data_IF_875020770241
#
_entry.id   IF_875020770241
#
_cell.length_a   1.000
_cell.length_b   1.000
_cell.length_c   1.000
_cell.angle_alpha   90.00
_cell.angle_beta   90.00
_cell.angle_gamma   90.00
#
_symmetry.space_group_name_H-M   'P 1'
#
loop_
_entity.id
_entity.type
_entity.pdbx_description
1 polymer ?
#
# COMPACT_ATOMS: atom_id res chain seq x y z
N UNK A 1 33.26 -13.80 5.21
CA UNK A 1 31.82 -14.20 3.91
C UNK A 1 31.21 -14.47 5.46
N UNK A 2 30.01 -13.90 5.42
CA UNK A 2 28.94 -13.87 6.28
C UNK A 2 28.25 -14.70 5.60
N UNK A 3 27.90 -15.73 6.82
CA UNK A 3 26.79 -16.89 5.89
C UNK A 3 25.71 -15.68 6.40
N UNK A 4 24.95 -16.11 4.58
CA UNK A 4 23.65 -15.25 4.45
C UNK A 4 22.26 -16.22 5.04
N UNK A 5 22.78 -17.50 5.35
CA UNK A 5 21.71 -18.16 5.53
C UNK A 5 21.87 -18.19 7.31
N UNK A 6 22.21 -18.23 7.90
CA UNK A 6 22.19 -17.75 9.28
C UNK A 6 21.84 -16.62 9.55
N UNK A 7 21.67 -15.36 9.15
CA UNK A 7 21.21 -14.28 9.45
C UNK A 7 19.57 -14.65 8.89
N UNK A 8 19.01 -15.60 7.82
CA UNK A 8 17.93 -15.39 7.09
C UNK A 8 17.19 -16.32 8.53
N UNK A 9 17.96 -17.42 8.78
CA UNK A 9 17.12 -18.50 10.12
C UNK A 9 16.81 -17.74 11.55
N UNK A 10 17.76 -16.47 11.88
CA UNK A 10 17.27 -15.57 13.14
C UNK A 10 16.59 -14.39 12.71
N UNK A 11 16.72 -13.84 11.71
CA UNK A 11 15.57 -13.30 11.53
C UNK A 11 13.87 -14.21 11.08
N UNK A 12 14.03 -14.95 10.54
CA UNK A 12 12.80 -15.79 10.61
C UNK A 12 12.39 -16.10 12.03
N UNK A 13 13.15 -16.74 12.80
CA UNK A 13 13.61 -17.36 14.20
C UNK A 13 12.46 -16.03 14.73
N UNK A 14 13.31 -14.79 15.04
CA UNK A 14 12.52 -13.64 16.00
C UNK A 14 11.46 -13.33 15.63
N UNK A 15 11.24 -13.31 13.95
CA UNK A 15 9.72 -13.11 13.73
C UNK A 15 8.21 -14.36 13.40
N UNK A 16 9.15 -15.32 14.02
CA UNK A 16 8.34 -16.75 14.47
C UNK A 16 7.93 -16.14 16.33
N UNK A 17 8.57 -15.77 16.61
CA UNK A 17 8.74 -15.40 18.28
C UNK A 17 7.66 -14.25 18.64
N UNK A 18 7.85 -13.37 17.50
CA UNK A 18 7.10 -12.02 17.61
C UNK A 18 5.66 -12.23 17.18
N UNK A 19 5.22 -13.27 15.89
CA UNK A 19 4.04 -13.67 15.69
C UNK A 19 3.18 -14.79 17.20
N UNK A 20 3.99 -15.69 17.38
CA UNK A 20 3.31 -16.28 17.94
C UNK A 20 2.73 -16.10 19.58
N UNK A 21 3.92 -15.41 20.16
CA UNK A 21 3.06 -14.41 20.92
C UNK A 21 1.85 -13.78 21.10
N UNK A 22 1.21 -13.76 19.94
CA UNK A 22 -0.09 -12.92 19.36
C UNK A 22 -1.18 -13.81 18.96
N UNK A 23 -1.12 -15.43 19.12
CA UNK A 23 -1.78 -16.43 19.24
C UNK A 23 -2.29 -17.15 20.16
N UNK A 24 -2.93 -16.11 21.23
CA UNK A 24 -3.22 -16.99 22.20
C UNK A 24 -4.79 -17.80 21.65
N UNK A 25 -4.85 -18.74 21.76
CA UNK A 25 -5.71 -20.30 21.92
C UNK A 25 -6.87 -19.29 21.64
N UNK A 26 -7.93 -20.08 20.09
CA UNK A 26 -9.00 -20.34 19.84
C UNK A 26 -9.03 -21.00 18.29
N UNK A 27 -9.18 -21.54 17.46
CA UNK A 27 -9.47 -22.42 16.13
C UNK A 27 -8.59 -21.77 15.19
N UNK A 28 -7.60 -22.41 13.90
CA UNK A 28 -7.07 -22.16 13.22
C UNK A 28 -7.22 -21.22 12.66
N UNK A 29 -7.14 -19.80 13.11
CA UNK A 29 -7.17 -18.53 12.54
C UNK A 29 -6.14 -18.45 11.54
N UNK A 30 -6.19 -18.09 10.43
CA UNK A 30 -5.04 -17.82 9.38
C UNK A 30 -4.67 -16.49 9.46
N UNK A 31 -3.03 -17.19 9.33
CA UNK A 31 -2.21 -16.58 9.86
C UNK A 31 -2.15 -14.94 8.87
N UNK A 32 -2.33 -13.91 9.34
CA UNK A 32 -1.97 -12.59 8.70
C UNK A 32 -0.54 -11.68 8.84
N UNK A 33 0.14 -11.21 8.11
CA UNK A 33 1.60 -10.51 8.28
C UNK A 33 1.14 -9.56 7.83
N UNK A 34 1.10 -8.09 8.72
CA UNK A 34 0.79 -6.54 7.56
C UNK A 34 2.35 -6.55 8.06
N UNK A 35 2.21 -5.44 6.72
CA UNK A 35 3.49 -4.92 6.59
C UNK A 35 3.26 -3.93 4.95
N UNK A 36 3.82 -2.82 5.95
CA UNK A 36 4.16 -1.50 5.14
C UNK A 36 5.54 -1.51 5.18
N UNK A 37 6.38 -0.35 3.59
CA UNK A 37 7.27 -0.30 3.28
C UNK A 37 7.18 1.27 3.54
N UNK A 38 8.52 2.13 3.92
CA UNK A 38 9.53 3.04 4.65
C UNK A 38 10.56 3.50 3.96
N UNK A 39 10.76 3.38 2.37
CA UNK A 39 12.23 3.49 2.01
C UNK A 39 12.41 4.65 1.64
N UNK A 40 13.68 5.35 2.45
CA UNK A 40 14.20 6.48 2.77
C UNK A 40 15.43 6.43 1.64
N UNK A 41 15.85 7.60 0.75
CA UNK A 41 16.81 7.73 0.03
C UNK A 41 16.91 9.08 -0.40
N UNK A 42 18.24 9.56 0.10
CA UNK A 42 18.24 10.94 0.06
C UNK A 42 18.30 11.48 -1.73
N UNK A 43 17.64 12.63 -1.85
CA UNK A 43 17.32 13.23 -3.00
C UNK A 43 16.69 12.54 -4.56
N UNK A 44 15.71 11.59 -3.43
CA UNK A 44 14.59 10.69 -4.42
C UNK A 44 13.68 11.90 -4.30
N UNK A 45 12.33 11.56 -5.30
CA UNK A 45 11.45 12.18 -5.50
C UNK A 45 10.51 11.21 -4.69
N UNK A 46 10.21 12.09 -3.42
CA UNK A 46 9.01 11.43 -2.72
C UNK A 46 7.12 11.52 -4.01
N UNK A 47 6.59 10.89 -2.99
CA UNK A 47 4.97 10.98 -3.41
C UNK A 47 4.83 12.20 -3.67
N UNK A 48 4.39 12.43 -4.68
CA UNK A 48 3.60 13.84 -5.04
C UNK A 48 1.95 14.33 -4.37
N UNK A 49 1.70 13.20 -3.48
CA UNK A 49 0.77 13.44 -2.68
C UNK A 49 1.50 13.81 -1.12
N UNK A 50 2.70 13.81 -1.03
CA UNK A 50 3.75 14.31 0.35
C UNK A 50 3.82 15.55 -0.02
N UNK A 51 3.74 16.40 1.15
CA UNK A 51 3.72 18.19 1.11
C UNK A 51 5.26 18.00 2.27
N UNK A 52 5.25 16.51 2.79
CA UNK A 52 6.46 16.78 4.12
C UNK A 52 7.93 16.17 3.18
N UNK A 53 9.19 17.66 3.62
CA UNK A 53 10.22 17.53 3.32
C UNK A 53 11.21 16.26 4.36
N UNK A 54 10.28 15.78 5.52
CA UNK A 54 10.50 15.15 6.49
C UNK A 54 10.37 13.29 5.80
N UNK A 55 11.33 12.52 5.44
CA UNK A 55 10.88 11.04 5.06
C UNK A 55 10.96 10.37 6.18
N UNK A 56 10.20 10.76 7.34
CA UNK A 56 9.97 10.26 8.87
C UNK A 56 8.66 10.54 8.99
N UNK A 57 7.64 11.73 8.38
CA UNK A 57 6.50 11.62 7.95
C UNK A 57 5.80 10.26 7.74
N UNK A 58 6.06 9.45 6.77
CA UNK A 58 5.96 7.85 6.27
C UNK A 58 5.92 7.17 7.69
N UNK A 59 6.84 7.46 8.73
CA UNK A 59 7.14 6.51 9.91
C UNK A 59 6.07 6.76 11.01
N UNK A 60 5.85 8.17 10.86
CA UNK A 60 3.96 8.53 11.78
C UNK A 60 3.16 7.78 11.20
N UNK A 61 3.18 8.10 9.97
CA UNK A 61 1.65 7.54 9.54
C UNK A 61 1.59 5.66 9.46
N UNK A 62 2.81 5.06 9.49
CA UNK A 62 2.97 3.95 10.07
C UNK A 62 2.68 3.71 11.47
N UNK A 63 2.95 4.77 12.46
CA UNK A 63 2.35 4.35 13.82
C UNK A 63 1.04 4.93 13.82
N UNK A 64 0.58 5.29 13.09
CA UNK A 64 -1.13 5.75 13.45
C UNK A 64 -2.05 4.26 12.48
N UNK A 65 -1.05 4.02 11.56
CA UNK A 65 -2.13 2.70 10.87
C UNK A 65 -1.87 1.58 12.18
N UNK A 66 -0.57 0.94 12.59
CA UNK A 66 -0.11 -0.10 13.18
C UNK A 66 -1.57 0.50 15.38
N UNK A 67 -1.26 1.63 15.28
CA UNK A 67 -2.59 2.01 16.62
C UNK A 67 -3.77 1.57 15.93
N UNK A 68 -4.16 1.95 14.64
CA UNK A 68 -5.36 1.78 13.98
C UNK A 68 -5.46 0.47 14.22
N UNK A 69 -5.05 -0.58 13.84
CA UNK A 69 -5.05 -2.12 13.68
C UNK A 69 -5.05 -2.74 15.12
N UNK A 70 -4.28 -2.06 15.77
CA UNK A 70 -4.33 -2.93 17.25
C UNK A 70 -5.35 -2.32 17.90
N UNK A 71 -6.67 -1.03 17.57
CA UNK A 71 -7.61 -1.11 18.05
C UNK A 71 -8.87 -2.07 17.73
N UNK A 72 -8.66 -2.55 16.45
CA UNK A 72 -9.66 -3.17 15.87
C UNK A 72 -9.26 -4.56 15.28
N UNK A 73 -8.01 -5.02 16.49
CA UNK A 73 -7.67 -6.48 16.99
C UNK A 73 -6.89 -7.31 15.41
N UNK A 74 -6.58 -6.30 14.39
CA UNK A 74 -5.58 -6.79 13.32
C UNK A 74 -4.22 -7.42 14.39
N UNK A 75 -3.41 -7.93 13.71
CA UNK A 75 -1.92 -8.18 14.04
C UNK A 75 -0.92 -6.77 14.15
N UNK A 76 -0.12 -6.89 14.83
CA UNK A 76 0.98 -5.91 14.66
C UNK A 76 1.69 -5.62 13.62
N UNK A 77 1.94 -4.36 13.23
CA UNK A 77 2.26 -4.02 11.71
C UNK A 77 3.99 -4.48 11.85
N UNK A 78 4.00 -4.91 10.91
CA UNK A 78 5.77 -4.90 10.23
C UNK A 78 5.97 -3.56 9.42
N UNK A 79 7.01 -2.32 9.62
CA UNK A 79 7.85 -1.28 9.08
C UNK A 79 8.72 -2.17 8.25
N UNK A 80 9.08 -2.60 7.12
CA UNK A 80 10.30 -2.83 5.63
C UNK A 80 10.79 -1.51 5.98
N UNK A 81 12.23 -1.59 5.79
CA UNK A 81 12.99 -0.35 5.64
C UNK A 81 14.35 -0.71 5.49
N UNK A 82 15.06 0.15 4.43
CA UNK A 82 16.59 0.30 4.29
C UNK A 82 17.20 0.93 5.40
N UNK A 83 16.54 1.96 6.28
CA UNK A 83 17.45 2.11 7.48
C UNK A 83 16.68 2.05 8.79
N UNK A 84 17.05 0.43 9.42
CA UNK A 84 16.19 0.34 10.50
C UNK A 84 16.30 0.72 11.86
N UNK A 85 18.18 1.23 11.91
CA UNK A 85 18.44 1.87 12.87
C UNK A 85 18.30 2.79 12.86
N UNK A 86 17.80 3.99 12.24
CA UNK A 86 17.15 5.21 12.41
C UNK A 86 15.61 5.28 12.58
N UNK A 87 15.07 3.94 12.27
CA UNK A 87 13.59 3.89 11.93
C UNK A 87 13.20 3.43 13.93
N UNK A 88 14.12 2.62 13.72
CA UNK A 88 14.27 2.22 15.32
C UNK A 88 14.35 3.68 16.40
N UNK A 89 15.10 4.31 16.40
CA UNK A 89 15.44 5.15 17.22
C UNK A 89 14.45 6.18 16.91
N UNK A 90 14.12 6.63 15.48
CA UNK A 90 12.79 7.28 15.90
C UNK A 90 11.75 6.66 17.09
N UNK A 91 11.49 5.38 16.63
CA UNK A 91 10.43 4.32 17.59
C UNK A 91 10.71 4.53 18.62
N UNK A 92 11.93 4.88 19.71
CA UNK A 92 12.02 5.12 20.76
C UNK A 92 11.39 6.09 21.79
N UNK A 93 10.83 7.24 20.84
CA UNK A 93 10.25 7.95 21.92
C UNK A 93 8.67 7.82 21.64
N UNK A 94 8.13 6.57 21.35
CA UNK A 94 6.51 6.39 20.99
C UNK A 94 6.66 5.28 21.88
N UNK A 95 5.00 5.09 22.30
CA UNK A 95 5.07 4.11 23.83
C UNK A 95 4.91 2.60 23.07
N UNK A 96 5.91 2.11 23.80
CA UNK A 96 6.28 0.19 23.02
C UNK A 96 4.90 -0.23 22.31
N UNK A 97 3.70 -0.38 23.00
CA UNK A 97 2.79 -0.84 22.38
C UNK A 97 1.75 0.16 21.32
N UNK A 98 2.27 1.31 20.91
CA UNK A 98 2.41 1.61 19.76
C UNK A 98 3.06 1.99 18.90
N UNK A 99 4.13 1.10 18.61
CA UNK A 99 5.71 1.06 17.67
C UNK A 99 5.11 -0.55 16.71
N UNK A 100 4.96 0.08 15.94
CA UNK A 100 5.18 -1.18 14.41
C UNK A 100 6.27 -2.21 14.88
N UNK A 101 6.72 -3.35 14.44
CA UNK A 101 7.83 -4.40 14.44
C UNK A 101 8.66 -3.51 13.18
N UNK A 102 10.04 -3.36 12.86
CA UNK A 102 10.92 -2.97 12.08
C UNK A 102 12.21 -4.07 11.74
N UNK A 103 11.95 -4.68 10.24
CA UNK A 103 12.48 -5.13 9.45
C UNK A 103 13.25 -4.48 8.74
N UNK A 104 15.05 -4.39 8.89
CA UNK A 104 15.79 -4.28 7.78
C UNK A 104 15.47 -4.68 6.01
N UNK A 105 15.37 -3.95 5.52
CA UNK A 105 15.26 -4.87 3.57
C UNK A 105 16.63 -4.87 3.58
N UNK A 106 17.40 -5.91 3.15
CA UNK A 106 18.71 -6.34 1.91
C UNK A 106 18.92 -5.38 0.86
N UNK A 107 19.46 -4.89 0.68
CA UNK A 107 20.29 -3.88 -0.55
C UNK A 107 19.02 -4.14 -1.70
N UNK A 108 18.65 -3.29 -2.63
CA UNK A 108 17.88 -3.75 -3.42
C UNK A 108 18.69 -3.75 -4.57
N UNK A 109 18.22 -4.15 -5.61
CA UNK A 109 18.64 -5.17 -6.97
C UNK A 109 18.05 -4.08 -7.86
N UNK A 110 17.02 -3.33 -7.63
CA UNK A 110 16.11 -2.58 -8.35
C UNK A 110 16.91 -1.26 -8.88
N UNK A 111 17.39 -0.59 -10.22
CA UNK A 111 17.96 0.25 -10.36
C UNK A 111 16.69 1.34 -11.23
N UNK A 112 16.79 2.35 -10.27
CA UNK A 112 16.10 3.46 -10.93
C UNK A 112 16.55 4.69 -10.95
N UNK A 113 16.07 5.58 -11.94
CA UNK A 113 16.41 6.97 -11.42
C UNK A 113 16.00 7.88 -10.45
N UNK A 114 17.01 8.77 -9.74
CA UNK A 114 16.54 9.28 -7.94
C UNK A 114 15.16 10.07 -8.35
N UNK A 115 15.01 10.83 -9.56
CA UNK A 115 13.83 11.65 -9.96
C UNK A 115 12.73 10.77 -10.81
N UNK A 116 12.38 9.75 -10.44
CA UNK A 116 11.32 8.96 -10.99
C UNK A 116 10.00 9.13 -9.94
N UNK A 117 9.12 9.19 -10.29
CA UNK A 117 7.86 9.59 -9.24
C UNK A 117 7.66 8.49 -8.38
N UNK A 118 7.40 8.63 -7.39
CA UNK A 118 7.17 7.80 -6.41
C UNK A 118 8.36 6.90 -6.28
N UNK A 119 9.21 7.21 -6.31
CA UNK A 119 10.60 6.06 -6.44
C UNK A 119 10.52 5.10 -5.04
N UNK A 120 10.33 5.65 -3.83
CA UNK A 120 10.20 4.85 -2.85
C UNK A 120 9.11 3.71 -2.98
N UNK A 121 8.39 4.09 -3.55
CA UNK A 121 6.76 2.73 -3.30
C UNK A 121 7.66 1.45 -4.40
N UNK A 122 8.57 1.38 -5.21
CA UNK A 122 9.31 0.32 -6.41
C UNK A 122 9.36 -0.67 -5.64
N UNK A 123 10.26 0.04 -4.74
CA UNK A 123 10.85 -0.97 -4.12
C UNK A 123 10.08 -1.84 -2.78
N UNK A 124 9.12 -2.36 -2.80
CA UNK A 124 7.49 -2.58 -2.40
C UNK A 124 7.96 -4.41 -2.88
N UNK A 125 8.62 -4.27 -4.14
CA UNK A 125 9.02 -5.54 -4.79
C UNK A 125 9.67 -6.27 -3.93
N UNK A 126 10.89 -5.44 -3.55
CA UNK A 126 12.19 -5.83 -2.84
C UNK A 126 11.50 -6.48 -1.43
N UNK A 127 10.64 -5.77 -0.55
CA UNK A 127 10.23 -6.14 0.45
C UNK A 127 9.13 -7.80 -0.12
N UNK A 128 8.17 -7.55 -0.24
CA UNK A 128 7.01 -8.63 -1.02
C UNK A 128 8.47 -9.83 -1.36
N UNK A 129 9.74 -10.05 -1.90
CA UNK A 129 10.92 -10.84 -1.77
C UNK A 129 11.04 -11.32 -0.46
N UNK A 130 11.56 -10.57 0.06
CA UNK A 130 11.93 -10.41 1.63
C UNK A 130 11.29 -11.37 2.46
N UNK A 131 9.87 -10.86 2.81
CA UNK A 131 8.74 -11.36 3.65
C UNK A 131 8.70 -12.23 3.03
N UNK A 132 7.54 -12.78 1.84
CA UNK A 132 7.26 -13.81 1.44
C UNK A 132 8.57 -14.95 1.14
N UNK A 133 9.81 -15.07 1.35
CA UNK A 133 10.83 -16.15 1.77
C UNK A 133 10.37 -16.47 2.78
N UNK A 134 9.81 -15.57 4.07
CA UNK A 134 9.73 -15.86 5.98
C UNK A 134 8.90 -16.32 6.23
N UNK A 135 7.50 -15.98 5.13
CA UNK A 135 5.98 -16.83 5.39
C UNK A 135 6.15 -18.59 5.61
N UNK A 136 5.29 -18.59 6.42
CA UNK A 136 5.25 -19.96 6.26
C UNK A 136 3.63 -20.38 5.32
N UNK A 137 3.23 -21.51 5.17
CA UNK A 137 1.92 -22.17 3.64
C UNK A 137 0.72 -21.78 4.54
N UNK A 138 0.56 -21.80 5.64
CA UNK A 138 -1.00 -21.31 6.30
C UNK A 138 -1.22 -19.02 6.52
N UNK A 139 0.26 -18.63 6.34
CA UNK A 139 0.51 -17.26 6.45
C UNK A 139 -0.07 -16.77 5.44
N UNK A 140 -0.91 -15.23 5.31
CA UNK A 140 -0.78 -14.08 3.88
C UNK A 140 -0.15 -12.85 4.65
N UNK A 141 0.61 -12.94 3.64
CA UNK A 141 1.40 -11.11 3.66
C UNK A 141 0.17 -10.16 3.27
N UNK A 142 -0.23 -9.14 4.30
CA UNK A 142 -0.93 -8.21 4.00
C UNK A 142 -0.05 -7.19 3.74
N UNK A 143 0.44 -6.65 2.72
CA UNK A 143 0.80 -5.56 1.65
C UNK A 143 0.21 -4.64 2.19
N UNK A 144 0.45 -3.29 2.90
CA UNK A 144 -0.24 -1.88 2.95
C UNK A 144 0.81 -0.61 2.82
N UNK A 145 -0.22 0.25 2.40
CA UNK A 145 0.43 1.60 2.63
C UNK A 145 0.71 2.41 3.78
N UNK A 146 1.13 3.23 4.01
CA UNK A 146 1.98 3.66 5.44
C UNK A 146 0.24 4.23 5.82
N UNK A 147 0.07 5.53 4.73
CA UNK A 147 -1.03 5.98 4.83
C UNK A 147 -2.66 5.60 4.70
N UNK A 148 -3.05 4.46 5.33
CA UNK A 148 -4.00 3.55 5.55
C UNK A 148 -4.51 3.68 6.84
N UNK A 149 -5.88 3.61 7.68
CA UNK A 149 -6.30 3.27 8.29
C UNK A 149 -7.20 2.13 8.60
N UNK A 150 -7.36 1.49 9.62
CA UNK A 150 -7.85 0.40 10.04
C UNK A 150 -8.98 0.65 10.78
N UNK A 151 -10.23 0.25 10.26
CA UNK A 151 -11.58 0.49 11.06
C UNK A 151 -12.54 -0.77 11.38
N UNK A 152 -12.01 -2.02 10.87
CA UNK A 152 -12.45 -2.70 11.09
C UNK A 152 -11.64 -4.28 11.10
N UNK A 153 -12.27 -5.26 12.02
CA UNK A 153 -10.87 -6.42 11.64
C UNK A 153 -11.42 -6.91 9.66
N UNK A 154 -10.85 -7.86 8.99
CA UNK A 154 -10.75 -8.35 7.79
C UNK A 154 -12.05 -9.44 8.20
N UNK A 155 -12.88 -9.85 7.16
CA UNK A 155 -13.07 -11.27 7.49
C UNK A 155 -12.88 -12.45 7.50
N UNK A 156 -12.95 -13.48 8.41
CA UNK A 156 -12.26 -14.48 8.63
C UNK A 156 -12.61 -15.69 7.00
N UNK A 157 -13.56 -15.91 6.55
CA UNK A 157 -13.97 -16.42 5.21
C UNK A 157 -13.23 -15.65 4.19
N UNK A 158 -13.10 -14.66 4.06
CA UNK A 158 -12.93 -13.68 2.96
C UNK A 158 -11.00 -13.90 2.81
N UNK A 159 -10.60 -14.23 4.13
CA UNK A 159 -9.08 -14.58 4.30
C UNK A 159 -8.91 -16.17 3.99
N UNK A 160 -9.73 -16.98 4.66
CA UNK A 160 -9.68 -17.83 4.26
C UNK A 160 -10.06 -18.20 2.03
N UNK A 161 -10.95 -17.76 1.78
CA UNK A 161 -10.48 -17.51 0.18
C UNK A 161 -9.64 -16.91 -0.34
N UNK A 162 -9.18 -15.63 0.64
CA UNK A 162 -7.88 -15.55 -0.54
C UNK A 162 -6.62 -16.14 -0.15
N UNK A 163 -6.46 -16.92 0.82
CA UNK A 163 -5.44 -18.05 1.03
C UNK A 163 -5.94 -19.35 0.30
N UNK A 164 -7.14 -19.75 -0.42
CA UNK A 164 -7.80 -20.90 -1.06
C UNK A 164 -7.17 -20.39 -2.32
N UNK A 165 -7.51 -19.29 -2.85
CA UNK A 165 -7.19 -18.68 -4.60
C UNK A 165 -5.27 -18.44 -4.67
N UNK A 166 -5.27 -18.39 -3.37
CA UNK A 166 -3.50 -17.48 -3.10
C UNK A 166 -3.49 -15.89 -3.13
N UNK A 167 -4.84 -15.43 -3.27
CA UNK A 167 -4.46 -13.85 -3.37
C UNK A 167 -5.71 -13.09 -3.35
N UNK A 168 -5.60 -11.64 -3.13
CA UNK A 168 -6.68 -10.72 -2.87
C UNK A 168 -6.01 -9.62 -3.14
N UNK A 169 -6.43 -8.65 -4.31
CA UNK A 169 -6.38 -7.45 -4.48
C UNK A 169 -7.51 -6.80 -4.50
N UNK A 170 -7.01 -5.15 -4.83
CA UNK A 170 -7.87 -3.93 -5.13
C UNK A 170 -8.08 -3.75 -6.29
N UNK A 171 -8.75 -4.59 -6.87
CA UNK A 171 -8.97 -3.99 -8.00
C UNK A 171 -9.72 -1.92 -8.03
N UNK A 172 -9.22 -1.47 -8.95
CA UNK A 172 -9.67 0.24 -8.79
C UNK A 172 -10.02 0.22 -10.48
N UNK A 173 -10.41 -0.33 -10.99
CA UNK A 173 -10.32 -0.74 -12.73
C UNK A 173 -11.98 0.70 -12.86
N UNK A 174 -13.14 0.52 -12.00
CA UNK A 174 -14.09 1.08 -11.40
C UNK A 174 -13.86 2.85 -11.25
N UNK A 175 -12.88 3.18 -10.69
CA UNK A 175 -12.19 4.63 -10.08
C UNK A 175 -12.05 5.70 -11.49
N UNK A 176 -12.95 6.85 -11.64
CA UNK A 176 -12.06 7.81 -12.76
C UNK A 176 -11.05 7.93 -12.39
N UNK A 177 -9.88 7.91 -13.47
CA UNK A 177 -8.97 8.82 -13.16
C UNK A 177 -8.84 9.42 -14.24
N UNK A 178 -8.94 10.86 -13.52
CA UNK A 178 -9.15 12.03 -14.30
C UNK A 178 -7.94 12.47 -15.10
N UNK A 179 -6.39 11.63 -15.08
CA UNK A 179 -5.66 12.09 -15.21
C UNK A 179 -5.20 11.22 -16.48
N UNK A 180 -5.99 9.93 -16.45
CA UNK A 180 -5.33 8.88 -17.45
C UNK A 180 -6.38 8.47 -18.62
N UNK A 181 -7.35 8.23 -17.95
CA UNK A 181 -8.71 7.68 -19.52
C UNK A 181 -8.17 6.35 -19.03
N UNK A 182 -9.49 5.58 -19.57
CA UNK A 182 -9.52 4.10 -19.00
C UNK A 182 -8.46 3.16 -20.21
N UNK A 183 -8.53 3.87 -21.56
CA UNK A 183 -7.51 3.17 -22.66
C UNK A 183 -6.14 3.57 -22.13
N UNK A 184 -5.55 4.63 -21.62
CA UNK A 184 -4.26 4.75 -21.48
C UNK A 184 -3.69 3.91 -20.64
N UNK A 185 -4.82 3.51 -19.60
CA UNK A 185 -3.97 3.04 -18.21
C UNK A 185 -3.73 1.31 -18.61
N UNK A 186 -4.74 0.67 -19.77
CA UNK A 186 -4.85 -0.38 -20.40
C UNK A 186 -3.42 -0.75 -20.93
N UNK A 187 -3.14 0.50 -21.94
CA UNK A 187 -1.80 0.33 -22.94
C UNK A 187 -1.00 0.43 -22.24
N UNK A 188 -0.83 1.41 -20.80
CA UNK A 188 0.03 1.24 -19.82
C UNK A 188 0.86 -0.23 -19.55
N UNK A 189 -0.27 -0.96 -18.77
CA UNK A 189 -0.41 -2.67 -18.57
C UNK A 189 0.30 -3.15 -19.62
N UNK A 190 -0.35 -3.51 -21.14
CA UNK A 190 -0.14 -4.02 -21.95
C UNK A 190 1.32 -3.75 -22.25
N UNK A 191 1.85 -2.61 -22.24
CA UNK A 191 3.18 -2.78 -22.40
C UNK A 191 4.02 -2.98 -21.48
N UNK A 192 3.68 -2.78 -20.30
CA UNK A 192 4.49 -3.54 -18.96
C UNK A 192 4.72 -5.08 -18.94
N UNK A 193 3.23 -5.46 -19.22
CA UNK A 193 3.24 -7.03 -19.25
C UNK A 193 3.71 -7.91 -20.40
N UNK A 194 4.22 -6.92 -21.63
CA UNK A 194 4.86 -7.29 -22.64
C UNK A 194 4.08 -8.12 -23.76
N UNK A 195 2.77 -8.03 -23.04
CA UNK A 195 1.53 -8.86 -24.16
C UNK A 195 0.31 -8.36 -23.71
N UNK A 196 -0.68 -8.34 -25.05
CA UNK A 196 -2.19 -8.36 -24.46
C UNK A 196 -2.85 -9.10 -23.93
N UNK A 197 -3.27 -8.10 -22.78
CA UNK A 197 -4.14 -8.62 -21.39
C UNK A 197 -5.70 -9.56 -22.05
N UNK A 198 -6.33 -10.20 -21.48
CA UNK A 198 -7.60 -11.02 -21.72
C UNK A 198 -8.52 -10.21 -21.28
N UNK A 199 -8.24 -9.84 -19.27
CA UNK A 199 -9.30 -9.16 -19.16
C UNK A 199 -8.52 -7.78 -18.34
N UNK A 200 -7.71 -7.34 -18.85
CA UNK A 200 -6.92 -6.39 -17.89
C UNK A 200 -8.05 -5.42 -16.69
N UNK A 201 -7.16 -5.46 -15.69
CA UNK A 201 -7.68 -4.76 -14.70
C UNK A 201 -6.52 -3.90 -13.78
N UNK A 202 -6.94 -2.70 -13.41
CA UNK A 202 -5.74 -1.80 -12.72
C UNK A 202 -5.98 -2.07 -10.89
N UNK A 203 -4.88 -3.16 -10.44
CA UNK A 203 -4.55 -2.81 -9.32
C UNK A 203 -3.68 -1.75 -8.49
N UNK A 204 -4.65 -1.43 -7.60
CA UNK A 204 -4.40 -0.47 -6.52
C UNK A 204 -3.11 -0.96 -5.84
N UNK A 205 -2.01 -0.66 -5.87
CA UNK A 205 -0.49 -0.90 -4.64
C UNK A 205 -0.79 -0.64 -3.52
N UNK A 206 -1.97 -0.06 -2.72
CA UNK A 206 -2.46 0.16 -1.59
C UNK A 206 -2.75 -1.13 -0.63
N UNK A 207 -2.91 -1.93 -0.79
CA UNK A 207 -3.16 -3.71 -0.28
C UNK A 207 -3.14 -4.85 -1.55
N UNK A 208 -2.45 -5.57 -0.60
CA UNK A 208 -2.19 -6.71 -1.32
C UNK A 208 -2.46 -7.97 -0.49
N UNK A 209 -3.17 -9.02 -0.60
CA UNK A 209 -2.79 -10.29 0.32
C UNK A 209 -2.55 -11.66 -0.51
N UNK A 210 -1.17 -12.23 -0.26
CA UNK A 210 -1.03 -13.09 -0.84
C UNK A 210 -0.34 -14.01 0.13
N UNK A 211 -0.56 -15.27 0.00
CA UNK A 211 -0.26 -16.60 0.15
C UNK A 211 1.32 -16.42 0.15
N UNK A 212 2.46 -16.79 0.97
CA UNK A 212 3.65 -17.59 0.05
C UNK A 212 3.99 -18.42 -0.98
N UNK A 213 2.89 -19.43 -1.89
CA UNK A 213 3.16 -19.65 -2.83
C UNK A 213 2.79 -18.96 -3.90
N UNK A 214 1.80 -18.29 -3.58
CA UNK A 214 1.55 -17.03 -4.42
C UNK A 214 2.50 -15.57 -4.83
N UNK A 215 3.05 -15.48 -3.94
CA UNK A 215 4.47 -14.39 -3.49
C UNK A 215 5.55 -14.73 -4.05
N UNK A 216 5.69 -16.45 -4.56
CA UNK A 216 7.20 -17.10 -5.05
C UNK A 216 6.58 -16.84 -6.51
N UNK A 217 5.38 -16.87 -6.96
CA UNK A 217 4.99 -16.66 -8.32
C UNK A 217 4.32 -15.35 -8.83
N UNK A 218 4.48 -14.70 -7.83
CA UNK A 218 4.39 -13.18 -8.42
C UNK A 218 5.50 -12.28 -8.36
N UNK A 219 6.27 -12.54 -7.77
CA UNK A 219 7.46 -11.78 -7.43
C UNK A 219 9.11 -12.05 -8.63
N UNK A 220 8.77 -13.48 -9.43
CA UNK A 220 9.59 -13.25 -10.53
C UNK A 220 8.64 -12.36 -11.73
N UNK A 221 7.17 -12.58 -11.44
CA UNK A 221 6.69 -12.13 -13.00
C UNK A 221 6.94 -10.43 -12.82
N UNK A 222 6.78 -10.19 -11.79
CA UNK A 222 6.76 -8.33 -11.26
C UNK A 222 8.34 -7.94 -11.60
N UNK A 223 8.90 -8.94 -11.33
CA UNK A 223 10.61 -8.51 -11.67
C UNK A 223 10.50 -8.52 -13.69
N UNK A 224 10.13 -9.04 -13.82
CA UNK A 224 9.67 -9.32 -15.66
C UNK A 224 9.57 -8.20 -16.23
N UNK A 225 7.90 -7.77 -15.47
CA UNK A 225 7.10 -6.46 -15.81
C UNK A 225 8.10 -5.19 -15.93
N UNK A 226 8.99 -5.21 -14.51
CA UNK A 226 9.53 -3.87 -13.88
C UNK A 226 10.78 -3.93 -14.96
N UNK A 227 11.57 -4.43 -15.79
CA UNK A 227 12.46 -4.73 -16.54
C UNK A 227 11.60 -3.70 -17.24
N UNK A 228 10.53 -4.22 -18.05
CA UNK A 228 10.01 -3.63 -19.49
C UNK A 228 9.35 -2.35 -19.00
N UNK A 229 8.94 -1.70 -17.45
CA UNK A 229 8.15 -0.90 -16.88
C UNK A 229 9.19 0.62 -16.90
N UNK A 230 10.73 -0.47 -16.33
CA UNK A 230 11.85 1.05 -16.51
C UNK A 230 12.31 1.15 -17.99
N UNK A 231 12.51 0.43 -19.18
CA UNK A 231 12.34 0.57 -20.61
C UNK A 231 11.42 1.52 -20.85
N UNK A 232 10.29 1.42 -20.73
CA UNK A 232 9.26 2.15 -21.02
C UNK A 232 9.03 3.76 -20.34
N UNK A 233 9.77 3.85 -19.15
CA UNK A 233 9.10 4.93 -18.03
C UNK A 233 8.82 6.04 -18.54
N UNK A 234 9.66 6.62 -19.63
CA UNK A 234 9.07 7.92 -19.94
C UNK A 234 8.04 8.37 -20.91
N UNK A 235 7.72 6.99 -21.30
CA UNK A 235 6.42 6.53 -22.47
C UNK A 235 5.41 6.75 -21.91
N UNK A 236 5.65 6.28 -20.15
CA UNK A 236 3.88 5.27 -19.65
C UNK A 236 3.19 6.72 -19.10
N UNK A 237 2.15 6.61 -18.63
CA UNK A 237 1.16 7.96 -18.28
C UNK A 237 0.75 7.97 -16.72
N UNK A 238 1.52 6.09 -16.53
CA UNK A 238 1.31 5.79 -14.99
C UNK A 238 2.84 5.64 -14.67
N UNK A 239 3.64 6.23 -13.47
CA UNK A 239 4.64 6.19 -12.69
C UNK A 239 4.59 5.58 -11.57
N UNK A 240 4.80 4.26 -11.13
CA UNK A 240 4.67 3.88 -9.65
C UNK A 240 4.75 1.99 -9.99
N UNK A 241 4.91 1.78 -8.54
CA UNK A 241 4.27 0.40 -7.83
C UNK A 241 3.24 -0.73 -8.75
N UNK A 242 2.03 0.29 -8.68
CA UNK A 242 0.99 -0.38 -9.57
C UNK A 242 1.26 -0.82 -11.18
N UNK A 243 1.73 0.27 -11.41
CA UNK A 243 2.16 -0.35 -13.05
C UNK A 243 2.53 -1.87 -13.20
N UNK A 244 3.97 -2.29 -12.76
CA UNK A 244 4.09 -3.49 -12.97
C UNK A 244 3.73 -4.91 -11.94
N UNK A 245 3.47 -4.08 -10.88
CA UNK A 245 2.56 -5.12 -10.45
C UNK A 245 1.26 -5.79 -10.55
N UNK A 246 0.23 -4.78 -11.46
CA UNK A 246 -0.80 -5.17 -11.66
C UNK A 246 -0.62 -5.59 -12.83
N UNK A 247 0.28 -5.23 -14.17
CA UNK A 247 0.44 -6.01 -15.01
C UNK A 247 0.82 -7.64 -14.97
N UNK A 248 1.96 -7.73 -13.68
CA UNK A 248 1.90 -9.15 -13.35
C UNK A 248 1.08 -9.80 -12.89
N UNK A 249 0.15 -9.45 -12.45
CA UNK A 249 -1.22 -9.69 -11.30
C UNK A 249 -1.98 -9.97 -12.51
N UNK A 250 -2.42 -9.31 -13.78
CA UNK A 250 -3.25 -9.49 -14.82
C UNK A 250 -2.78 -10.94 -15.62
N UNK A 251 -1.01 -11.31 -15.67
CA UNK A 251 -0.35 -11.94 -16.61
C UNK A 251 -0.64 -13.32 -15.80
N UNK A 252 -0.19 -13.58 -14.29
CA UNK A 252 -1.17 -14.63 -13.98
C UNK A 252 -2.52 -15.16 -13.85
N UNK A 253 -3.59 -13.79 -13.70
CA UNK A 253 -5.11 -14.33 -14.11
C UNK A 253 -5.07 -14.64 -15.37
N UNK A 254 -4.40 -14.47 -16.33
CA UNK A 254 -4.72 -14.79 -17.77
C UNK A 254 -4.22 -16.27 -17.79
N UNK A 255 -3.30 -16.94 -16.57
CA UNK A 255 -2.96 -18.02 -16.57
C UNK A 255 -3.52 -18.84 -15.81
N UNK A 256 -4.49 -18.33 -15.38
CA UNK A 256 -5.81 -19.15 -15.02
C UNK A 256 -6.32 -18.50 -13.31
N UNK A 257 -5.12 -17.67 -12.43
CA UNK A 257 -4.96 -17.34 -11.27
C UNK A 257 -6.20 -16.52 -11.22
N UNK A 258 -7.33 -17.31 -9.87
CA UNK A 258 -8.34 -16.10 -9.38
C UNK A 258 -7.92 -14.99 -8.55
N UNK A 259 -8.18 -14.32 -8.87
CA UNK A 259 -7.85 -12.74 -7.80
C UNK A 259 -8.89 -11.92 -7.64
N UNK A 260 -9.33 -12.61 -5.57
CA UNK A 260 -9.94 -12.15 -4.86
C UNK A 260 -9.93 -10.49 -5.24
N UNK A 261 -11.49 -9.53 -5.67
CA UNK A 261 -11.20 -8.48 -5.35
C UNK A 261 -11.31 -7.41 -3.82
N UNK A 262 -10.17 -7.18 -3.84
CA UNK A 262 -10.51 -6.86 -2.29
C UNK A 262 -11.59 -5.54 -2.00
N UNK A 263 -11.35 -4.55 -3.01
CA UNK A 263 -12.39 -3.40 -3.10
C UNK A 263 -13.87 -3.62 -3.11
N UNK A 264 -14.66 -4.79 -3.93
CA UNK A 264 -15.85 -5.30 -4.15
C UNK A 264 -16.42 -6.15 -2.81
N UNK A 265 -14.99 -6.27 -2.09
CA UNK A 265 -16.00 -7.35 -0.72
C UNK A 265 -15.17 -6.34 0.59
N UNK A 266 -14.73 -5.16 0.38
CA UNK A 266 -15.01 -4.06 1.43
C UNK A 266 -13.89 -3.85 2.17
N UNK A 267 -12.68 -5.11 1.99
CA UNK A 267 -11.66 -4.74 2.38
C UNK A 267 -10.78 -3.10 2.48
N UNK A 268 -11.24 -2.75 1.60
CA UNK A 268 -10.00 -1.57 1.00
C UNK A 268 -11.10 -0.35 0.44
N UNK A 269 -11.24 0.66 0.96
CA UNK A 269 -11.45 2.20 0.00
C UNK A 269 -10.56 3.24 -0.25
N UNK A 270 -10.29 3.45 -1.40
CA UNK A 270 -9.56 4.87 -1.53
C UNK A 270 -10.34 6.04 -1.35
N UNK A 271 -9.90 7.08 -0.36
CA UNK A 271 -11.09 7.92 0.03
C UNK A 271 -10.43 9.32 -0.86
N UNK A 272 -10.27 9.83 -1.44
CA UNK A 272 -10.16 11.41 -1.88
C UNK A 272 -11.25 12.46 -1.35
N UNK A 273 -10.68 13.13 0.10
CA UNK A 273 -11.83 14.33 0.41
C UNK A 273 -12.31 14.96 -0.47
N UNK A 274 -13.61 15.05 -1.12
CA UNK A 274 -14.10 15.94 -1.73
C UNK A 274 -14.51 15.03 -3.27
N UNK A 275 -13.81 14.52 -3.02
CA UNK A 275 -13.70 13.84 -4.76
C UNK A 275 -13.74 12.23 -4.56
N UNK A 276 -14.56 11.86 -4.61
CA UNK A 276 -14.67 10.04 -4.14
C UNK A 276 -15.86 9.49 -5.16
N UNK A 277 -15.36 8.64 -5.47
CA UNK A 277 -16.36 7.67 -6.52
C UNK A 277 -17.39 6.89 -5.93
N UNK A 278 -17.27 6.97 -4.61
CA UNK A 278 -18.45 6.16 -3.49
C UNK A 278 -18.43 7.27 -2.18
N UNK A 279 -19.42 7.52 -1.40
CA UNK A 279 -20.44 7.81 -0.25
C UNK A 279 -19.56 7.30 0.90
N UNK A 280 -19.53 8.44 2.22
CA UNK A 280 -18.68 8.09 3.06
C UNK A 280 -19.23 7.06 4.02
N UNK A 281 -20.58 6.64 3.66
CA UNK A 281 -21.18 5.36 4.60
C UNK A 281 -20.43 4.16 3.80
N UNK A 282 -20.43 3.79 2.20
CA UNK A 282 -19.57 3.24 1.82
C UNK A 282 -18.32 2.58 2.33
N UNK A 283 -17.53 4.06 2.76
CA UNK A 283 -15.96 4.17 3.03
C UNK A 283 -16.10 3.63 4.19
N UNK A 284 -16.94 3.78 5.30
CA UNK A 284 -17.05 3.43 6.83
C UNK A 284 -17.23 2.19 6.90
N UNK A 285 -17.89 1.45 5.87
CA UNK A 285 -18.25 -0.15 5.56
C UNK A 285 -16.63 -0.62 5.68
N UNK A 286 -15.68 -0.19 5.41
CA UNK A 286 -14.49 -0.53 4.44
C UNK A 286 -13.63 -1.31 5.75
N UNK A 287 -13.11 -2.23 5.98
CA UNK A 287 -12.15 -2.52 6.85
C UNK A 287 -10.89 -1.94 6.71
N UNK A 288 -10.09 -1.32 6.02
CA UNK A 288 -8.89 -0.51 5.67
C UNK A 288 -9.59 0.70 4.94
N UNK A 289 -9.22 1.89 5.29
CA UNK A 289 -9.11 3.06 4.29
C UNK A 289 -7.62 3.57 3.57
N UNK A 290 -7.51 3.55 2.22
CA UNK A 290 -6.10 3.83 1.78
C UNK A 290 -6.88 5.77 1.74
N UNK A 291 -6.08 6.41 2.34
CA UNK A 291 -6.27 8.19 2.63
C UNK A 291 -4.94 9.08 1.90
N UNK A 292 -4.94 9.00 0.85
CA UNK A 292 -3.53 9.71 -0.02
C UNK A 292 -3.77 11.55 -0.06
N UNK A 293 -5.19 11.63 0.45
CA UNK A 293 -5.16 13.05 0.77
C UNK A 293 -4.79 13.68 2.31
N UNK A 294 -4.81 12.81 2.99
CA UNK A 294 -4.96 13.10 4.36
C UNK A 294 -3.55 12.74 5.35
N UNK A 295 -2.74 12.77 4.27
CA UNK A 295 -1.37 12.01 4.77
C UNK A 295 -1.25 12.92 6.51
N UNK A 296 -1.02 14.27 6.31
CA UNK A 296 -0.75 14.97 7.58
C UNK A 296 -2.14 14.92 8.88
N UNK A 297 -3.27 14.16 8.44
CA UNK A 297 -4.13 14.01 9.39
C UNK A 297 -3.86 12.81 9.92
N UNK A 298 -3.19 11.86 9.88
CA UNK A 298 -2.58 10.81 9.74
C UNK A 298 -0.98 10.69 10.81
N UNK A 299 0.04 11.98 10.45
CA UNK A 299 0.94 12.07 11.19
C UNK A 299 0.92 12.78 12.30
N UNK A 300 -0.46 13.82 12.54
CA UNK A 300 -0.59 14.12 13.66
C UNK A 300 -1.38 13.34 14.98
N UNK A 301 -1.69 12.62 14.61
CA UNK A 301 -2.20 11.02 15.21
C UNK A 301 -1.33 10.46 15.81
N UNK A 302 -0.82 10.45 14.88
CA UNK A 302 0.70 9.83 15.81
C UNK A 302 1.57 9.95 16.77
N UNK A 303 1.18 11.42 16.76
CA UNK A 303 1.76 12.46 18.19
C UNK A 303 0.95 12.60 19.06
N UNK A 304 -0.25 12.07 18.91
CA UNK A 304 -1.34 11.67 19.54
C UNK A 304 -1.20 10.81 20.90
N UNK A 305 -1.19 11.25 22.43
CA UNK A 305 -1.03 10.06 23.26
C UNK A 305 -2.43 9.07 23.17
N UNK A 306 -3.29 9.18 22.90
CA UNK A 306 -4.07 8.00 22.95
C UNK A 306 -5.17 8.32 21.37
N UNK A 307 -4.49 6.65 20.89
CA UNK A 307 -5.39 7.08 19.23
C UNK A 307 -6.99 7.09 19.58
N UNK A 308 -7.92 7.32 18.63
CA UNK A 308 -9.26 7.25 18.43
C UNK A 308 -10.04 7.22 16.93
N UNK A 309 -10.00 6.33 16.67
CA UNK A 309 -10.68 5.74 15.23
C UNK A 309 -11.70 7.09 15.04
N UNK A 310 -12.65 7.12 16.07
CA UNK A 310 -13.81 8.26 16.40
C UNK A 310 -13.71 9.26 15.86
N UNK A 311 -12.33 10.00 16.22
CA UNK A 311 -12.10 11.36 15.96
C UNK A 311 -11.49 11.55 14.71
N UNK A 312 -10.40 10.61 14.29
CA UNK A 312 -10.34 10.27 12.70
C UNK A 312 -10.72 10.19 11.62
N UNK A 313 -12.57 9.54 12.00
CA UNK A 313 -13.19 9.97 11.18
C UNK A 313 -14.13 11.10 10.84
N UNK A 314 -14.30 11.14 12.26
CA UNK A 314 -14.78 12.92 12.41
C UNK A 314 -14.64 14.13 11.62
N UNK A 315 -12.78 13.87 11.74
CA UNK A 315 -12.15 14.54 11.01
C UNK A 315 -11.77 14.78 8.98
N UNK A 316 -12.16 13.48 9.24
CA UNK A 316 -11.91 12.63 7.24
C UNK A 316 -14.02 13.71 6.90
N UNK A 317 -14.93 13.35 7.68
CA UNK A 317 -16.09 13.71 7.22
C UNK A 317 -16.12 15.34 7.24
N UNK A 318 -15.49 15.81 8.35
CA UNK A 318 -15.50 17.74 8.40
C UNK A 318 -14.53 17.73 7.21
N UNK A 319 -13.05 17.08 6.44
CA UNK A 319 -12.17 17.64 5.53
C UNK A 319 -13.28 17.33 4.29
N UNK A 320 -13.78 16.32 4.18
CA UNK A 320 -14.50 16.18 2.59
C UNK A 320 -16.09 16.74 2.58
N UNK A 321 -16.50 17.11 3.65
CA UNK A 321 -17.34 18.25 3.66
C UNK A 321 -17.23 19.11 2.95
N UNK A 322 -16.38 19.85 4.13
CA UNK A 322 -15.55 21.06 3.60
C UNK A 322 -14.86 21.69 1.98
N UNK A 323 -14.31 20.12 1.35
CA UNK A 323 -13.66 20.32 0.15
C UNK A 323 -14.84 19.77 -0.76
N UNK A 324 -15.70 19.22 -0.80
CA UNK A 324 -17.16 18.91 -1.36
C UNK A 324 -17.25 20.46 -1.64
N UNK A 325 -17.73 21.36 -0.89
CA UNK A 325 -18.64 22.92 -0.96
C UNK A 325 -16.69 23.80 -1.90
N UNK A 326 -15.72 23.71 -1.32
CA UNK A 326 -14.80 24.67 -1.43
C UNK A 326 -14.40 24.06 -3.33
N UNK A 327 -14.48 22.91 -3.06
CA UNK A 327 -14.02 22.65 -4.74
C UNK A 327 -14.55 23.01 -6.02
N UNK A 328 -15.43 22.93 -5.77
CA UNK A 328 -16.48 23.90 -6.95
C UNK A 328 -16.01 25.25 -7.38
N UNK A 329 -16.08 25.85 -6.28
CA UNK A 329 -15.42 27.22 -5.99
C UNK A 329 -14.36 27.27 -6.21
N UNK A 330 -13.52 27.04 -5.79
CA UNK A 330 -11.75 27.31 -6.82
C UNK A 330 -11.89 26.65 -7.94
N UNK A 331 -12.57 25.69 -8.51
CA UNK A 331 -12.88 25.37 -9.64
C UNK A 331 -13.56 26.67 -10.84
N UNK A 332 -14.36 26.82 -9.93
CA UNK A 332 -15.10 28.45 -10.73
C UNK A 332 -14.07 29.62 -10.58
N UNK A 333 -13.95 30.02 -9.23
CA UNK A 333 -13.15 31.07 -9.36
C UNK A 333 -11.98 31.05 -10.73
N UNK A 334 -11.15 29.75 -10.44
CA UNK A 334 -10.10 29.49 -11.63
C UNK A 334 -10.21 29.52 -12.81
N UNK A 335 -11.35 29.19 -13.55
CA UNK A 335 -12.24 29.57 -14.69
C UNK A 335 -12.20 30.87 -15.31
N UNK A 336 -12.73 31.70 -14.28
CA UNK A 336 -12.84 33.11 -14.34
C UNK A 336 -11.53 33.65 -14.44
N UNK A 337 -10.31 33.37 -13.69
CA UNK A 337 -8.79 34.34 -13.66
C UNK A 337 -8.21 33.64 -14.68
N UNK A 338 -8.53 32.69 -15.65
CA UNK A 338 -7.57 32.39 -16.83
C UNK A 338 -8.07 33.16 -18.12
N UNK A 339 -7.38 34.34 -18.72
CA UNK A 339 -7.69 35.51 -19.49
C UNK A 339 -7.39 33.89 -20.59
N UNK A 340 -8.92 33.99 -21.70
CA UNK A 340 -8.54 33.77 -22.74
C UNK A 340 -7.40 34.00 -23.49
N UNK A 341 -6.32 33.14 -23.31
CA UNK A 341 -5.24 33.52 -24.06
C UNK A 341 -5.87 32.63 -25.79
N UNK A 342 -6.06 33.88 -26.49
CA UNK A 342 -6.85 33.66 -27.52
C UNK A 342 -5.51 32.87 -28.67
N UNK A 343 -5.90 32.25 -29.14
CA UNK A 343 -5.27 31.38 -30.42
C UNK A 343 -5.15 32.51 -31.57
N UNK A 344 -3.61 32.20 -31.51
CA UNK A 344 -3.75 33.49 -32.64
C UNK A 344 -2.39 32.34 -33.05
#
# INVERSE_FOLDING_TARGET
MFDAALLRNDLALTFRQMNAAALGCARASIGVVPCALVYVEADSTGSPNCKSADPFCYVEQAITLNRSMKAVGLPRLTVATNVADDVTRYLEKVDADARPYVLQLAPSKLTLPRNTRFYAAHFKLDMMEQLGAMLHEDELLMVLDTDMLALRTVNEELLQRCQSTGVGAFDISDQEFSAYGDGRVIDDLETVAGARLQNPRWFGGEVLLASAGFVKQLVPRAHACFERYRRAINELNHNGDEAFISAALNLLSDEGHQIIDLGANRVVGRHWSGNTHRDLRWFKGCSLLHLPGCKRLLERQARRPVFSAAHVWRSLVVMHELNRTVWPLRRWMRSRVRPRLGHR
#
